data_IF_108400268172
#
_entry.id   IF_108400268172
#
_cell.length_a   1.000
_cell.length_b   1.000
_cell.length_c   1.000
_cell.angle_alpha   90.00
_cell.angle_beta   90.00
_cell.angle_gamma   90.00
#
_symmetry.space_group_name_H-M   'P 1'
#
loop_
_entity.id
_entity.type
_entity.pdbx_description
1 polymer ?
#
# COMPACT_ATOMS: atom_id res chain seq x y z
N UNK A 1 -13.74 1.00 6.68
CA UNK A 1 -12.61 0.29 5.98
C UNK A 1 -11.22 0.50 6.11
N UNK A 2 -10.36 -0.13 6.22
CA UNK A 2 -8.79 0.18 6.23
C UNK A 2 -8.45 0.54 5.13
N UNK A 3 -7.75 1.82 5.44
CA UNK A 3 -7.05 2.40 3.67
C UNK A 3 -5.59 2.15 3.39
N UNK A 4 -5.33 1.90 2.74
CA UNK A 4 -3.47 1.71 2.22
C UNK A 4 -3.46 2.49 1.61
N UNK A 5 -1.84 2.83 1.69
CA UNK A 5 -1.24 3.78 0.88
C UNK A 5 0.31 3.12 0.28
N UNK A 6 0.13 3.40 -0.78
CA UNK A 6 1.91 3.34 -1.27
C UNK A 6 2.85 4.62 -0.44
N UNK A 7 3.99 4.40 -0.10
CA UNK A 7 4.29 5.57 0.24
C UNK A 7 5.97 5.76 -0.23
N UNK A 8 5.70 6.84 -0.92
CA UNK A 8 6.29 7.37 -2.11
C UNK A 8 7.91 7.92 -1.73
N UNK A 9 9.37 7.75 -2.00
CA UNK A 9 9.99 8.89 -1.99
C UNK A 9 10.60 9.91 -2.90
N UNK A 10 10.70 11.25 -2.90
CA UNK A 10 10.50 12.09 -3.70
C UNK A 10 11.54 12.23 -4.55
N UNK A 11 12.73 11.64 -4.13
CA UNK A 11 14.16 12.11 -4.65
C UNK A 11 14.21 10.77 -5.82
N UNK A 12 13.58 9.27 -5.93
CA UNK A 12 13.90 8.92 -6.68
C UNK A 12 11.99 7.90 -7.19
N UNK A 13 10.93 8.58 -6.83
CA UNK A 13 9.69 8.00 -7.25
C UNK A 13 9.54 6.85 -6.59
N UNK A 14 10.22 5.60 -5.60
CA UNK A 14 10.15 4.72 -5.10
C UNK A 14 9.22 4.79 -4.51
N UNK A 15 8.73 3.40 -4.01
CA UNK A 15 7.29 3.12 -2.92
C UNK A 15 8.45 2.30 -1.96
N UNK A 16 8.25 2.50 -0.85
CA UNK A 16 9.13 1.94 0.68
C UNK A 16 8.42 0.28 0.46
N UNK A 17 8.97 -0.58 0.87
CA UNK A 17 8.91 -2.07 0.55
C UNK A 17 9.52 -2.97 1.52
N UNK A 18 9.22 -4.08 2.15
CA UNK A 18 9.51 -5.13 2.79
C UNK A 18 10.49 -5.84 1.84
N UNK A 19 11.96 -5.47 2.24
CA UNK A 19 12.37 -6.31 1.30
C UNK A 19 12.10 -7.89 0.97
N UNK A 20 12.30 -8.27 -0.12
CA UNK A 20 11.80 -9.95 -1.08
C UNK A 20 10.25 -10.05 -0.29
N UNK A 21 9.69 -9.12 -0.18
CA UNK A 21 8.03 -9.08 0.49
C UNK A 21 8.37 -9.84 1.40
N UNK A 22 9.30 -10.48 2.18
CA UNK A 22 9.85 -11.23 3.49
C UNK A 22 8.21 -11.24 4.24
N UNK A 23 7.99 -11.95 5.13
CA UNK A 23 7.23 -12.68 6.08
C UNK A 23 7.30 -12.69 7.63
N UNK A 24 9.27 -12.39 7.67
CA UNK A 24 9.80 -12.79 8.78
C UNK A 24 9.84 -11.05 9.44
N UNK A 25 9.74 -11.74 10.77
CA UNK A 25 10.47 -10.00 11.71
C UNK A 25 11.97 -9.53 11.35
N UNK A 26 12.53 -8.41 11.36
CA UNK A 26 13.32 -7.66 11.22
C UNK A 26 13.81 -8.07 9.93
N UNK A 27 13.40 -8.27 8.39
CA UNK A 27 13.44 -7.65 7.64
C UNK A 27 13.30 -6.42 7.53
N UNK A 28 14.07 -6.23 6.40
CA UNK A 28 14.57 -4.37 6.46
C UNK A 28 13.40 -3.77 5.19
N UNK A 29 13.58 -2.36 5.71
CA UNK A 29 12.17 -1.28 4.77
C UNK A 29 13.58 -1.00 3.51
N UNK A 30 13.02 -0.96 2.41
CA UNK A 30 13.45 -1.14 0.96
C UNK A 30 12.99 0.30 0.03
N UNK A 31 13.59 1.07 -0.25
CA UNK A 31 12.71 1.53 -1.83
C UNK A 31 12.59 0.77 -2.96
N UNK A 32 12.06 0.42 -3.57
CA UNK A 32 11.51 -0.44 -5.00
C UNK A 32 11.34 0.53 -5.37
N UNK A 33 10.98 0.02 -6.91
CA UNK A 33 10.25 0.30 -7.80
C UNK A 33 8.59 -0.14 -7.98
N UNK A 34 7.39 0.80 -7.75
CA UNK A 34 5.85 0.66 -7.74
C UNK A 34 5.52 -0.86 -8.60
N UNK A 35 5.41 -1.96 -7.97
CA UNK A 35 4.07 -2.83 -8.23
C UNK A 35 2.82 -3.03 -8.99
N UNK A 36 2.48 -3.35 -9.72
CA UNK A 36 1.14 -3.47 -10.64
C UNK A 36 0.27 -3.62 -9.20
N UNK A 37 -0.80 -3.12 -9.23
CA UNK A 37 -1.51 -3.44 -8.17
C UNK A 37 -2.05 -5.26 -8.24
N UNK A 38 -2.02 -5.83 -9.32
CA UNK A 38 -2.07 -6.96 -9.21
C UNK A 38 -0.97 -7.86 -9.01
N UNK A 39 0.49 -7.47 -8.99
CA UNK A 39 1.77 -8.15 -8.25
C UNK A 39 1.33 -9.03 -7.20
N UNK A 40 1.30 -10.04 -7.31
CA UNK A 40 1.22 -11.52 -5.95
C UNK A 40 1.87 -10.83 -4.45
N UNK A 41 2.82 -10.37 -4.73
CA UNK A 41 3.63 -9.55 -3.55
C UNK A 41 3.49 -7.85 -3.60
N UNK A 42 2.35 -7.81 -4.23
CA UNK A 42 2.11 -6.06 -3.94
C UNK A 42 1.70 -6.00 -2.87
N UNK A 43 1.23 -6.64 -1.85
CA UNK A 43 1.17 -6.06 -0.08
C UNK A 43 2.46 -5.54 0.64
N UNK A 44 3.24 -6.31 0.08
CA UNK A 44 4.90 -5.70 0.78
C UNK A 44 4.95 -4.60 0.58
N UNK A 45 4.83 -3.83 -0.40
CA UNK A 45 4.32 -2.15 -0.95
C UNK A 45 2.91 -1.46 -0.60
N UNK A 46 2.21 -2.13 0.43
CA UNK A 46 1.03 -1.34 0.62
C UNK A 46 0.83 -1.48 2.39
N UNK A 47 1.05 0.21 2.82
CA UNK A 47 1.35 0.53 4.08
C UNK A 47 -0.70 1.14 4.60
N UNK A 48 -0.42 0.67 5.48
CA UNK A 48 -1.67 1.28 6.75
C UNK A 48 -0.95 2.35 7.79
N UNK A 49 -1.33 3.62 7.64
CA UNK A 49 -1.18 4.57 8.73
C UNK A 49 -2.08 4.72 9.77
N UNK A 50 -2.05 4.89 11.08
CA UNK A 50 -3.42 5.51 11.97
C UNK A 50 -2.70 6.54 12.63
N UNK A 51 -1.87 7.36 12.76
CA UNK A 51 -1.55 8.01 13.13
C UNK A 51 0.06 7.92 14.23
N UNK A 52 0.29 6.89 14.65
CA UNK A 52 0.84 6.17 15.32
C UNK A 52 2.09 4.96 14.71
N UNK A 53 1.10 4.00 14.13
CA UNK A 53 1.91 2.79 13.73
C UNK A 53 1.80 2.95 12.03
N UNK A 54 2.78 2.57 11.21
CA UNK A 54 2.97 2.08 9.69
C UNK A 54 3.11 1.12 9.95
N UNK A 55 1.48 -0.06 9.34
CA UNK A 55 1.42 -1.30 9.25
C UNK A 55 1.49 -1.62 7.56
N UNK A 56 2.56 -3.13 7.64
CA UNK A 56 2.47 -3.35 6.14
C UNK A 56 1.00 -4.18 5.98
N UNK A 57 0.31 -4.17 4.97
CA UNK A 57 -0.67 -4.86 4.47
C UNK A 57 -0.59 -6.57 4.62
N UNK A 58 1.04 -7.01 3.97
CA UNK A 58 0.95 -7.88 3.86
C UNK A 58 1.39 -9.49 5.08
N UNK A 59 2.11 -8.48 6.19
CA UNK A 59 2.45 -8.99 7.22
C UNK A 59 1.92 -8.88 8.62
N UNK A 60 0.85 -7.18 8.60
CA UNK A 60 0.75 -6.74 10.06
C UNK A 60 1.57 -6.58 10.70
N UNK A 61 2.68 -6.32 10.36
CA UNK A 61 3.98 -5.95 11.48
C UNK A 61 3.99 -4.61 10.70
N UNK A 62 4.85 -3.86 11.54
CA UNK A 62 5.00 -2.71 11.99
C UNK A 62 6.25 -1.63 11.47
N UNK A 63 6.62 -0.91 11.31
CA UNK A 63 7.47 0.02 11.51
C UNK A 63 8.49 -0.01 12.64
N UNK A 64 9.65 -0.50 12.74
CA UNK A 64 10.24 -0.49 13.83
C UNK A 64 11.83 -0.11 13.40
N UNK A 65 12.60 0.45 14.76
CA UNK A 65 14.17 1.09 14.52
C UNK A 65 15.20 0.09 15.20
N UNK A 66 14.94 -0.23 14.33
CA UNK A 66 16.25 -1.72 14.08
C UNK A 66 17.07 -1.23 15.98
N UNK A 67 16.56 -2.93 16.96
CA UNK A 67 17.29 -1.99 18.05
C UNK A 67 17.24 -1.23 19.16
N UNK A 68 15.81 -0.28 18.62
CA UNK A 68 15.52 0.83 19.66
C UNK A 68 16.80 1.73 19.31
N UNK A 69 17.70 1.66 18.14
CA UNK A 69 18.91 2.49 18.46
C UNK A 69 18.79 3.31 17.86
N UNK A 70 18.43 4.77 18.57
CA UNK A 70 18.20 6.35 17.76
C UNK A 70 19.66 7.36 17.25
N UNK A 71 19.96 6.68 16.35
CA UNK A 71 21.15 7.03 15.41
C UNK A 71 21.06 7.30 14.30
N UNK A 72 21.75 8.29 13.23
CA UNK A 72 21.79 8.14 11.65
C UNK A 72 22.27 6.92 11.48
N UNK A 73 21.72 6.54 10.26
CA UNK A 73 21.75 5.11 9.65
C UNK A 73 20.92 3.64 10.23
N UNK A 74 20.74 3.98 11.62
CA UNK A 74 19.88 2.83 11.93
C UNK A 74 18.87 2.46 10.96
N UNK A 75 18.59 1.04 10.90
CA UNK A 75 17.90 0.20 10.02
C UNK A 75 16.36 0.84 10.09
N UNK A 76 15.41 0.62 9.06
CA UNK A 76 14.00 0.53 9.56
C UNK A 76 13.98 -0.94 9.39
N UNK A 77 13.17 -1.62 10.05
CA UNK A 77 12.90 -3.19 9.87
C UNK A 77 11.14 -3.01 10.05
N UNK A 78 10.73 -4.23 9.79
CA UNK A 78 9.06 -4.73 10.12
C UNK A 78 9.97 -5.79 11.41
N UNK A 79 8.66 -5.64 12.49
CA UNK A 79 8.82 -6.08 14.05
C UNK A 79 7.33 -6.50 14.12
N UNK A 80 6.98 -7.19 14.56
CA UNK A 80 5.85 -7.14 15.65
C UNK A 80 5.25 -5.79 16.46
N UNK A 81 4.23 -5.44 16.18
CA UNK A 81 3.94 -4.41 17.25
C UNK A 81 3.48 -4.85 18.78
N UNK A 82 4.84 -4.03 19.19
CA UNK A 82 5.15 -3.94 21.17
C UNK A 82 3.31 -3.95 21.90
N UNK A 83 2.80 -5.06 22.84
CA UNK A 83 1.79 -4.56 23.72
C UNK A 83 1.30 -3.19 24.26
N UNK A 84 2.62 -2.94 25.03
CA UNK A 84 3.00 -1.78 25.59
C UNK A 84 3.50 -0.48 24.86
N UNK A 85 3.72 0.60 24.91
CA UNK A 85 4.00 1.14 24.13
C UNK A 85 5.73 1.57 23.55
N UNK A 86 6.20 1.81 22.71
CA UNK A 86 7.29 1.87 22.36
C UNK A 86 7.91 2.25 21.38
N UNK A 87 8.30 3.22 21.83
CA UNK A 87 8.76 4.58 21.04
C UNK A 87 9.84 4.47 19.84
N UNK A 88 10.15 3.13 19.64
CA UNK A 88 10.73 3.18 18.12
C UNK A 88 9.63 2.72 16.77
N UNK A 89 8.20 2.38 17.91
CA UNK A 89 6.98 1.87 16.23
C UNK A 89 6.29 2.91 16.36
N UNK A 90 6.12 4.36 16.99
CA UNK A 90 5.56 5.26 16.93
C UNK A 90 6.47 6.34 15.99
N UNK A 91 5.50 6.66 14.91
CA UNK A 91 5.91 7.66 13.98
C UNK A 91 4.80 8.44 13.84
N UNK A 92 4.82 9.66 13.43
CA UNK A 92 3.95 10.86 12.97
C UNK A 92 4.65 11.47 11.37
N UNK A 93 3.68 11.65 10.83
CA UNK A 93 3.29 12.29 9.25
C UNK A 93 3.32 13.71 9.16
N UNK A 94 4.40 14.61 8.93
CA UNK A 94 4.04 16.00 9.01
C UNK A 94 3.56 16.49 7.27
N UNK A 95 2.50 16.90 7.02
CA UNK A 95 2.66 17.21 5.54
C UNK A 95 2.24 18.29 5.24
N UNK A 96 3.28 19.50 5.61
CA UNK A 96 3.72 20.24 5.49
C UNK A 96 5.24 20.18 4.65
N UNK A 97 6.46 19.50 5.65
CA UNK A 97 7.46 18.90 4.67
C UNK A 97 7.49 17.74 4.34
N UNK A 98 6.58 16.90 4.33
CA UNK A 98 6.35 15.49 3.96
C UNK A 98 7.06 14.40 4.40
N UNK A 99 7.79 14.80 5.91
CA UNK A 99 8.59 14.06 6.84
C UNK A 99 7.67 12.66 7.18
N UNK A 100 8.63 11.89 7.26
CA UNK A 100 7.88 10.61 8.72
C UNK A 100 8.89 10.79 9.81
N UNK A 101 8.23 11.03 10.83
CA UNK A 101 9.16 11.16 11.88
C UNK A 101 8.84 10.72 12.95
N UNK A 102 9.94 10.48 13.64
CA UNK A 102 9.36 9.49 15.15
C UNK A 102 8.80 10.38 16.46
N UNK A 103 7.85 9.75 16.74
CA UNK A 103 6.34 10.92 17.12
C UNK A 103 7.46 11.27 18.22
N UNK A 104 8.45 10.94 19.45
CA UNK A 104 8.77 11.63 20.44
C UNK A 104 10.22 11.99 20.18
N UNK A 105 10.16 12.16 18.83
CA UNK A 105 11.79 12.52 18.73
C UNK A 105 12.01 13.17 17.39
N UNK A 106 11.31 14.32 16.94
CA UNK A 106 11.06 14.36 15.49
C UNK A 106 12.39 14.98 15.03
N UNK A 107 13.46 15.37 15.76
CA UNK A 107 14.92 15.11 15.32
C UNK A 107 14.92 13.80 14.11
N UNK A 108 14.73 12.76 14.52
CA UNK A 108 14.75 12.02 13.30
C UNK A 108 13.53 11.53 12.37
N UNK A 109 14.28 11.36 11.32
CA UNK A 109 13.07 10.90 10.21
C UNK A 109 13.48 9.49 9.55
N UNK A 110 12.74 9.47 8.75
CA UNK A 110 13.31 8.22 7.62
C UNK A 110 13.80 9.13 6.40
N UNK A 111 14.66 8.34 5.82
CA UNK A 111 15.63 8.56 4.93
C UNK A 111 16.14 7.22 3.90
N UNK A 112 15.95 8.14 2.73
CA UNK A 112 16.78 6.55 2.12
C UNK A 112 18.26 6.90 1.63
N UNK A 113 18.66 5.84 2.42
CA UNK A 113 20.41 6.32 2.56
C UNK A 113 21.21 6.73 1.66
N UNK A 114 21.76 7.84 1.34
CA UNK A 114 22.68 8.51 0.67
C UNK A 114 22.22 8.65 -0.13
N UNK A 115 20.55 9.31 -0.49
CA UNK A 115 19.87 9.71 -1.50
C UNK A 115 20.11 8.55 -2.76
N UNK A 116 20.20 7.17 -2.57
CA UNK A 116 20.48 6.60 -4.31
C UNK A 116 19.07 6.49 -4.29
N UNK A 117 18.94 6.17 -5.67
CA UNK A 117 17.71 6.39 -6.71
C UNK A 117 17.52 4.69 -6.95
N UNK A 118 18.75 3.30 -6.71
CA UNK A 118 18.15 2.39 -6.72
C UNK A 118 17.98 1.72 -6.16
N UNK A 119 16.78 0.20 -6.84
CA UNK A 119 16.34 -0.06 -6.16
C UNK A 119 16.83 -0.90 -4.77
N UNK A 120 16.06 -1.50 -3.74
CA UNK A 120 17.14 -2.05 -2.69
C UNK A 120 17.69 -1.08 -1.85
N UNK A 121 17.82 0.48 -2.02
CA UNK A 121 18.53 1.25 -1.04
C UNK A 121 17.75 1.30 0.00
N UNK A 122 18.51 1.20 1.14
CA UNK A 122 17.72 0.94 2.62
C UNK A 122 16.88 2.23 3.03
N UNK A 123 16.23 1.92 3.80
CA UNK A 123 15.68 3.25 4.72
C UNK A 123 16.23 2.90 5.96
N UNK A 124 16.55 4.10 6.26
CA UNK A 124 17.17 4.20 7.94
C UNK A 124 16.57 5.69 8.62
N UNK A 125 16.94 5.31 9.85
CA UNK A 125 16.61 6.65 10.60
C UNK A 125 17.56 7.53 10.09
N UNK A 126 17.55 9.40 10.55
CA UNK A 126 18.47 9.94 10.31
C UNK A 126 18.13 11.32 10.66
N UNK A 127 18.91 12.22 11.13
CA UNK A 127 18.57 13.17 11.50
C UNK A 127 18.02 14.11 10.42
N UNK A 128 17.16 15.35 10.50
CA UNK A 128 16.01 15.54 9.68
C UNK A 128 16.97 16.64 9.15
N UNK A 129 17.84 16.75 7.59
CA UNK A 129 18.59 17.67 6.73
C UNK A 129 17.34 18.43 5.98
N UNK A 130 15.78 17.89 5.55
CA UNK A 130 14.73 18.35 4.71
C UNK A 130 15.24 18.17 3.00
N UNK A 131 16.57 17.69 2.70
CA UNK A 131 16.57 16.90 1.71
C UNK A 131 15.15 15.92 0.96
N UNK A 132 15.70 15.85 -0.52
CA UNK A 132 14.27 15.12 -1.00
C UNK A 132 14.33 13.60 -0.77
N UNK A 133 15.23 12.77 -0.36
CA UNK A 133 14.98 11.66 0.33
C UNK A 133 14.63 10.97 1.26
N UNK A 134 14.61 12.98 2.29
CA UNK A 134 13.75 12.45 3.42
C UNK A 134 11.93 13.04 3.51
N UNK A 135 11.59 12.88 2.46
CA UNK A 135 10.31 13.30 2.04
C UNK A 135 9.75 12.66 1.04
N UNK A 136 8.23 11.89 1.97
CA UNK A 136 7.59 10.76 1.15
C UNK A 136 6.09 11.08 1.14
N UNK A 137 5.57 10.95 -0.15
CA UNK A 137 4.33 10.97 -0.54
C UNK A 137 3.29 10.16 -0.06
N UNK A 138 2.37 10.31 0.45
CA UNK A 138 1.22 9.43 1.27
C UNK A 138 -0.05 8.95 -0.55
N UNK A 139 0.67 8.08 -1.15
CA UNK A 139 -0.53 7.51 -2.73
C UNK A 139 -1.63 6.75 -1.76
N UNK A 140 -2.67 6.94 -1.84
CA UNK A 140 -3.71 5.75 -1.40
C UNK A 140 -3.77 4.74 -2.48
N UNK A 141 -3.80 3.71 -2.06
CA UNK A 141 -3.69 2.40 -2.73
C UNK A 141 -5.91 2.05 -2.96
N UNK A 142 -6.54 2.43 -3.88
CA UNK A 142 -7.79 2.33 -3.86
C UNK A 142 -7.16 1.02 -4.45
N UNK A 143 -8.12 -0.03 -3.49
CA UNK A 143 -8.75 -1.39 -4.37
C UNK A 143 -9.76 -1.55 -5.27
N UNK A 144 -9.12 -1.53 -6.57
CA UNK A 144 -10.53 -1.91 -7.61
C UNK A 144 -11.49 -2.73 -7.46
N UNK A 145 -11.74 -3.56 -6.61
CA UNK A 145 -12.35 -4.64 -5.59
C UNK A 145 -13.65 -3.83 -5.90
N UNK A 146 -13.76 -2.85 -4.98
CA UNK A 146 -15.04 -2.23 -4.52
C UNK A 146 -15.81 -1.75 -6.63
N UNK A 147 -15.26 -1.44 -7.24
CA UNK A 147 -15.72 -1.44 -8.65
C UNK A 147 -16.35 -3.01 -9.25
N UNK A 148 -15.66 -3.73 -8.89
CA UNK A 148 -16.39 -4.95 -9.57
C UNK A 148 -17.82 -5.49 -8.84
N UNK A 149 -17.61 -5.14 -7.75
CA UNK A 149 -18.67 -5.57 -7.09
C UNK A 149 -20.45 -4.39 -7.40
N UNK A 150 -19.91 -3.10 -7.57
CA UNK A 150 -20.99 -2.79 -7.98
C UNK A 150 -21.33 -2.83 -9.61
N UNK A 151 -20.72 -3.17 -10.51
CA UNK A 151 -20.48 -3.53 -11.79
C UNK A 151 -21.53 -4.91 -11.87
N UNK A 152 -21.51 -6.08 -11.20
CA UNK A 152 -21.55 -7.14 -11.11
C UNK A 152 -23.02 -6.94 -10.48
N UNK A 153 -23.46 -6.38 -9.28
CA UNK A 153 -24.79 -5.66 -9.29
C UNK A 153 -25.38 -5.26 -10.17
N UNK A 154 -25.28 -4.23 -10.97
CA UNK A 154 -25.29 -3.67 -12.17
C UNK A 154 -26.14 -4.80 -13.46
N UNK A 155 -24.93 -5.36 -13.36
CA UNK A 155 -24.77 -6.42 -14.41
C UNK A 155 -26.34 -8.04 -14.40
N UNK A 156 -26.27 -7.87 -13.05
CA UNK A 156 -27.29 -8.72 -12.68
C UNK A 156 -28.72 -8.21 -12.32
N UNK A 157 -28.77 -6.72 -12.18
CA UNK A 157 -30.36 -6.33 -12.20
C UNK A 157 -30.35 -6.10 -13.55
N UNK A 158 -29.64 -5.66 -14.79
CA UNK A 158 -29.47 -5.42 -16.11
C UNK A 158 -30.37 -7.23 -16.52
N UNK A 159 -29.82 -8.23 -15.79
CA UNK A 159 -30.53 -9.62 -16.16
C UNK A 159 -31.37 -9.84 -16.02
N UNK A 160 -31.88 -9.58 -14.82
CA UNK A 160 -33.64 -9.31 -14.48
C UNK A 160 -34.25 -9.14 -14.87
N UNK A 161 -34.39 -7.84 -15.49
CA UNK A 161 -34.85 -6.67 -16.15
C UNK A 161 -34.76 -7.11 -17.98
N UNK A 162 -34.18 -8.23 -18.15
CA UNK A 162 -34.87 -8.81 -19.63
C UNK A 162 -35.82 -9.83 -19.60
N UNK A 163 -37.16 -9.50 -18.76
CA UNK A 163 -38.14 -10.81 -19.05
C UNK A 163 -38.70 -9.88 -20.40
N UNK A 164 -38.70 -10.69 -21.47
CA UNK A 164 -39.49 -10.81 -22.75
C UNK A 164 -38.91 -10.61 -23.69
N UNK A 165 -37.43 -10.96 -24.36
CA UNK A 165 -36.27 -11.22 -25.66
C UNK A 165 -36.63 -12.69 -26.14
N UNK A 166 -37.46 -13.30 -24.84
CA UNK A 166 -37.46 -14.89 -25.15
C UNK A 166 -38.40 -15.27 -25.84
N UNK A 167 -39.53 -14.65 -25.81
CA UNK A 167 -41.04 -14.91 -26.25
C UNK A 167 -41.28 -14.78 -27.30
N UNK A 168 -40.71 -13.59 -27.94
CA UNK A 168 -40.59 -13.38 -29.56
C UNK A 168 -40.11 -13.94 -30.75
N UNK A 169 -39.22 -14.58 -30.22
CA UNK A 169 -38.36 -15.78 -31.10
C UNK A 169 -39.32 -17.40 -31.45
N UNK A 170 -39.95 -17.99 -30.55
CA UNK A 170 -40.72 -18.60 -30.56
C UNK A 170 -41.75 -18.73 -31.70
N UNK A 171 -42.59 -17.64 -32.07
CA UNK A 171 -43.60 -17.46 -32.54
C UNK A 171 -43.11 -17.15 -33.93
N UNK A 172 -41.72 -16.89 -34.32
CA UNK A 172 -41.60 -16.64 -35.52
C UNK A 172 -41.23 -17.86 -36.39
N UNK A 173 -41.10 -19.06 -35.49
CA UNK A 173 -40.70 -20.42 -36.00
C UNK A 173 -41.63 -21.14 -36.53
N UNK A 174 -42.91 -20.87 -36.16
CA UNK A 174 -44.17 -21.84 -36.54
C UNK A 174 -44.99 -21.20 -37.91
N UNK A 175 -44.42 -20.13 -38.37
CA UNK A 175 -45.19 -19.92 -39.59
C UNK A 175 -44.30 -20.17 -41.49
N UNK A 176 -43.67 -21.17 -41.08
CA UNK A 176 -43.09 -21.32 -42.32
C UNK A 176 -43.26 -22.85 -42.20
N UNK A 177 -44.32 -23.88 -42.84
CA UNK A 177 -44.29 -24.92 -43.63
C UNK A 177 -45.24 -24.90 -44.06
N UNK A 178 -45.38 -25.04 -45.43
CA UNK A 178 -46.57 -24.61 -46.88
C UNK A 178 -47.22 -25.98 -46.88
N UNK A 179 -48.60 -25.96 -47.05
CA UNK A 179 -49.39 -26.99 -47.53
C UNK A 179 -49.05 -27.70 -48.58
N UNK A 180 -49.62 -29.00 -48.50
CA UNK A 180 -49.61 -30.20 -48.87
C UNK A 180 -49.52 -30.28 -50.82
#
# INVERSE_FOLDING_TARGET
MTKYYWIIAQHSEKVLEVENASIFQGAKIIQASKKFDHDPTVDAQLWYFNGAFITNKRTGFVFDVAGAKYENRTRIIQFVRYAESCAAQEWEYNYEDKTISLKHNRKFVLDVLDAKKDNNASIVLFEKHGRENQQFILQKWDDDSMVIENVATSIIDNFKFLPKLSQNFLEILDDDEYYD
#
